data_IF_230267731177
#
_entry.id   IF_230267731177
#
_cell.length_a   1.000
_cell.length_b   1.000
_cell.length_c   1.000
_cell.angle_alpha   90.00
_cell.angle_beta   90.00
_cell.angle_gamma   90.00
#
_symmetry.space_group_name_H-M   'P 1'
#
loop_
_entity.id
_entity.type
_entity.pdbx_description
1 polymer ?
#
# COMPACT_ATOMS: atom_id res chain seq x y z
N UNK A 1 1.84 -7.36 -18.76
CA UNK A 1 1.46 -6.79 -17.46
C UNK A 1 2.12 -5.67 -16.85
N UNK A 2 1.59 -4.66 -16.62
CA UNK A 2 2.33 -3.24 -16.65
C UNK A 2 2.98 -3.57 -14.56
N UNK A 3 4.19 -3.49 -14.92
CA UNK A 3 4.41 -3.31 -12.95
C UNK A 3 4.98 -2.11 -13.20
N UNK A 4 4.47 -1.24 -12.00
CA UNK A 4 4.75 0.26 -11.58
C UNK A 4 5.98 -0.28 -10.68
N UNK A 5 7.57 0.82 -10.99
CA UNK A 5 8.50 0.64 -10.30
C UNK A 5 9.19 1.52 -9.96
N UNK A 6 9.76 1.53 -8.87
CA UNK A 6 10.58 2.98 -8.28
C UNK A 6 11.52 3.66 -9.15
N UNK A 7 11.45 4.73 -9.38
CA UNK A 7 12.41 5.39 -10.01
C UNK A 7 13.78 5.01 -9.57
N UNK A 8 14.60 5.17 -10.32
CA UNK A 8 16.07 5.27 -10.00
C UNK A 8 17.06 6.43 -9.92
N UNK A 9 16.47 7.29 -11.04
CA UNK A 9 17.17 8.52 -11.25
C UNK A 9 16.37 9.93 -11.16
N UNK A 10 17.06 10.76 -10.40
CA UNK A 10 16.63 11.53 -9.85
C UNK A 10 15.55 12.55 -11.11
N UNK A 11 14.01 12.47 -10.99
CA UNK A 11 13.26 12.87 -11.55
C UNK A 11 12.13 13.90 -10.26
N UNK A 12 11.89 15.64 -11.00
CA UNK A 12 11.08 16.23 -10.37
C UNK A 12 9.45 16.01 -10.40
N UNK A 13 9.28 14.50 -9.62
CA UNK A 13 8.26 14.49 -10.17
C UNK A 13 6.50 14.48 -8.72
N UNK A 14 5.65 15.65 -8.77
CA UNK A 14 5.04 15.78 -7.56
C UNK A 14 4.53 14.18 -7.02
N UNK A 15 3.74 14.47 -5.80
CA UNK A 15 3.10 13.81 -5.25
C UNK A 15 2.37 13.27 -5.76
N UNK A 16 1.91 11.70 -5.70
CA UNK A 16 0.55 11.30 -5.85
C UNK A 16 0.82 10.84 -7.15
N UNK A 17 1.75 11.03 -8.32
CA UNK A 17 2.16 10.40 -9.73
C UNK A 17 2.31 9.62 -9.88
N UNK A 18 1.84 9.15 -11.24
CA UNK A 18 3.45 7.96 -11.92
C UNK A 18 3.35 8.33 -13.50
N UNK A 19 4.68 8.13 -14.06
CA UNK A 19 4.95 8.28 -15.34
C UNK A 19 5.18 6.82 -16.05
N UNK A 20 5.29 7.00 -17.40
CA UNK A 20 5.43 5.22 -18.05
C UNK A 20 6.56 6.49 -19.16
N UNK A 21 7.88 5.68 -19.18
CA UNK A 21 8.58 6.17 -20.24
C UNK A 21 8.61 4.97 -21.80
N UNK A 22 7.84 5.54 -22.45
CA UNK A 22 8.25 5.34 -23.95
C UNK A 22 9.16 5.56 -24.83
N UNK A 23 9.70 4.71 -25.25
CA UNK A 23 11.06 4.79 -26.18
C UNK A 23 10.10 4.38 -27.53
N UNK A 24 10.86 5.09 -28.61
CA UNK A 24 10.52 5.10 -30.06
C UNK A 24 9.00 5.28 -30.57
N UNK A 25 8.24 6.43 -30.17
CA UNK A 25 7.62 6.51 -30.39
C UNK A 25 7.78 7.63 -31.45
N UNK A 26 7.14 7.83 -33.12
CA UNK A 26 6.82 8.12 -34.21
C UNK A 26 6.14 9.44 -33.71
N UNK A 27 6.74 10.71 -34.33
CA UNK A 27 5.77 12.19 -34.47
C UNK A 27 4.52 11.69 -35.14
N UNK A 28 3.64 12.16 -34.17
CA UNK A 28 2.68 12.17 -34.52
C UNK A 28 1.60 10.70 -34.19
N UNK A 29 2.13 10.14 -33.47
CA UNK A 29 1.46 8.58 -32.73
C UNK A 29 0.38 9.06 -32.09
N UNK A 30 -1.08 8.41 -31.90
CA UNK A 30 -1.20 8.47 -30.68
C UNK A 30 -1.08 7.24 -30.01
N UNK A 31 -1.15 7.35 -29.02
CA UNK A 31 -0.46 6.36 -27.36
C UNK A 31 -2.03 6.32 -26.49
N UNK A 32 -2.61 5.21 -26.78
CA UNK A 32 -3.60 4.87 -25.92
C UNK A 32 -3.09 3.79 -24.81
N UNK A 33 -3.36 4.17 -23.29
CA UNK A 33 -3.50 3.08 -22.26
C UNK A 33 -4.89 2.18 -22.14
N UNK A 34 -4.71 0.70 -22.66
CA UNK A 34 -5.33 0.05 -22.49
C UNK A 34 -5.39 -0.85 -21.29
N UNK A 35 -6.12 -1.22 -20.79
CA UNK A 35 -6.18 -1.54 -19.34
C UNK A 35 -7.38 -2.85 -19.91
N UNK A 36 -7.12 -3.97 -19.76
CA UNK A 36 -7.60 -5.19 -20.21
C UNK A 36 -8.57 -5.63 -18.35
N UNK A 37 -9.89 -5.50 -18.73
CA UNK A 37 -10.18 -5.63 -17.76
C UNK A 37 -10.69 -6.81 -17.81
N UNK A 38 -10.31 -7.84 -17.33
CA UNK A 38 -10.38 -9.38 -17.52
C UNK A 38 -11.78 -9.82 -17.06
N UNK A 39 -12.51 -8.51 -16.61
CA UNK A 39 -13.92 -8.84 -15.78
C UNK A 39 -13.23 -9.54 -14.18
N UNK A 40 -11.93 -9.01 -14.19
CA UNK A 40 -11.31 -9.01 -12.68
C UNK A 40 -11.02 -8.01 -12.00
N UNK A 41 -11.71 -7.84 -11.05
CA UNK A 41 -11.68 -6.49 -9.69
C UNK A 41 -9.87 -6.32 -9.27
N UNK A 42 -9.10 -5.18 -9.48
CA UNK A 42 -7.76 -5.32 -8.54
C UNK A 42 -8.30 -5.13 -7.62
N UNK A 43 -9.28 -5.55 -6.98
CA UNK A 43 -9.42 -5.19 -5.20
C UNK A 43 -8.25 -5.93 -4.71
N UNK A 44 -8.20 -6.17 -3.45
CA UNK A 44 -7.08 -7.01 -2.48
C UNK A 44 -7.65 -7.96 -2.20
N UNK A 45 -7.25 -8.46 -3.06
CA UNK A 45 -7.15 -10.36 -3.21
C UNK A 45 -6.69 -10.95 -1.99
N UNK A 46 -5.60 -10.69 -1.30
CA UNK A 46 -5.19 -11.10 -0.04
C UNK A 46 -4.69 -10.13 0.71
N UNK A 47 -5.04 -9.78 1.90
CA UNK A 47 -4.31 -9.19 3.11
C UNK A 47 -3.48 -10.55 3.66
N UNK A 48 -2.12 -10.14 3.53
CA UNK A 48 -0.87 -11.56 4.50
C UNK A 48 -1.40 -11.41 5.63
N UNK A 49 -2.41 -11.99 6.06
CA UNK A 49 -2.80 -12.25 7.50
C UNK A 49 -1.71 -12.48 8.61
N UNK A 50 -0.46 -13.18 7.83
CA UNK A 50 0.48 -14.11 8.64
C UNK A 50 1.06 -13.47 10.07
N UNK A 51 0.69 -12.33 10.05
CA UNK A 51 1.41 -11.53 10.98
C UNK A 51 0.39 -11.50 12.20
N UNK A 52 -0.83 -11.88 12.05
CA UNK A 52 -1.59 -12.21 13.48
C UNK A 52 -2.14 -13.65 13.75
N UNK A 53 -1.36 -14.37 13.92
CA UNK A 53 -1.64 -15.80 14.55
C UNK A 53 -0.20 -16.62 15.71
N UNK A 54 0.73 -15.02 15.69
CA UNK A 54 1.69 -15.93 16.89
C UNK A 54 0.98 -15.35 18.15
N UNK A 55 0.20 -16.61 18.71
CA UNK A 55 -0.16 -16.04 20.00
C UNK A 55 0.93 -15.49 21.15
N UNK A 56 1.48 -15.13 21.19
CA UNK A 56 2.40 -13.99 22.51
C UNK A 56 2.89 -12.94 21.93
N UNK A 57 2.68 -12.16 20.68
CA UNK A 57 3.12 -10.58 20.07
C UNK A 57 2.15 -10.17 20.77
N UNK A 58 2.46 -9.02 21.93
CA UNK A 58 1.48 -7.51 21.94
C UNK A 58 1.49 -6.61 21.01
N UNK A 59 0.62 -7.00 19.63
CA UNK A 59 0.64 -6.13 18.74
C UNK A 59 -0.47 -4.50 18.82
N UNK A 60 -0.37 -3.45 18.91
CA UNK A 60 -1.01 -2.54 19.72
C UNK A 60 -1.45 -1.32 18.26
N UNK A 61 -2.64 -1.54 18.03
CA UNK A 61 -2.83 -0.16 16.93
C UNK A 61 -3.59 1.29 18.20
N UNK A 62 -3.78 2.56 17.20
CA UNK A 62 -4.09 3.30 17.28
C UNK A 62 -5.58 3.25 17.18
N UNK A 63 -6.27 4.16 17.89
CA UNK A 63 -7.95 4.41 17.56
C UNK A 63 -8.04 4.51 15.97
N UNK A 64 -7.35 4.88 15.28
CA UNK A 64 -7.60 5.23 13.97
C UNK A 64 -7.18 3.81 12.59
N UNK A 65 -6.65 2.95 13.64
CA UNK A 65 -5.93 1.77 12.88
C UNK A 65 -4.81 1.53 12.46
N UNK A 66 -3.78 2.33 12.82
CA UNK A 66 -2.12 2.56 12.54
C UNK A 66 -1.21 1.54 13.82
N UNK A 67 -0.76 0.92 13.42
CA UNK A 67 0.43 0.10 14.21
C UNK A 67 1.26 1.30 14.82
N UNK A 68 1.29 0.49 16.29
CA UNK A 68 2.12 1.04 17.06
C UNK A 68 3.37 0.26 17.60
N UNK A 69 4.76 0.80 17.85
CA UNK A 69 5.45 -0.33 17.90
C UNK A 69 5.61 -0.08 18.93
N UNK A 70 5.87 0.93 19.89
CA UNK A 70 6.06 1.63 21.36
C UNK A 70 4.87 2.20 22.01
N UNK A 71 3.92 1.75 22.58
CA UNK A 71 2.66 2.38 23.24
C UNK A 71 2.95 3.35 23.97
N UNK A 72 2.64 4.47 24.07
CA UNK A 72 2.73 5.38 25.28
C UNK A 72 1.29 4.86 26.07
N UNK A 73 0.57 5.76 27.65
CA UNK A 73 -0.04 5.75 28.18
C UNK A 73 -1.07 6.38 27.12
N UNK A 74 -2.16 5.31 27.19
CA UNK A 74 -3.13 5.37 26.24
C UNK A 74 -3.98 4.40 26.00
N UNK A 75 -5.35 4.53 24.96
CA UNK A 75 -6.08 3.80 24.34
C UNK A 75 -5.96 2.93 23.46
N UNK A 76 -5.52 1.77 23.40
CA UNK A 76 -5.09 1.30 21.67
C UNK A 76 -5.89 -0.26 21.77
N UNK A 77 -6.12 -0.59 20.35
CA UNK A 77 -6.72 -2.06 20.09
C UNK A 77 -5.69 -2.89 20.36
N UNK A 78 -5.78 -4.18 21.00
CA UNK A 78 -4.78 -5.13 20.75
C UNK A 78 -6.02 -6.44 20.71
N UNK A 79 -5.80 -7.31 19.41
CA UNK A 79 -6.77 -8.31 19.51
C UNK A 79 -8.04 -7.93 18.88
N UNK A 80 -8.73 -6.58 18.48
CA UNK A 80 -9.75 -6.40 18.27
C UNK A 80 -10.29 -5.74 19.29
N UNK A 81 -10.08 -5.66 20.56
CA UNK A 81 -10.37 -5.59 21.84
C UNK A 81 -9.75 -4.13 22.40
N UNK A 82 -10.45 -3.12 22.55
CA UNK A 82 -9.64 -1.92 23.68
C UNK A 82 -8.88 -2.43 24.90
N UNK A 83 -7.93 -1.96 24.57
CA UNK A 83 -7.13 -2.22 25.97
C UNK A 83 -6.14 -0.18 26.56
N UNK A 84 -6.27 -0.24 28.20
CA UNK A 84 -5.27 0.91 28.47
C UNK A 84 -3.58 0.23 28.57
N UNK A 85 -3.11 0.76 27.97
CA UNK A 85 -1.46 0.52 28.46
C UNK A 85 -1.45 1.96 28.94
N UNK A 86 -0.61 1.27 30.96
CA UNK A 86 -0.56 2.04 31.69
C UNK A 86 0.93 2.45 31.55
#
# INVERSE_FOLDING_TARGET
>A
QGIFMKVTSALNMPVHKAYAKISGVPAGAKVAFVFDDNNETTGITTVNNTANRTTGQNVYYNLNGQRIAKPQHGVYIENGKKVIVK
#
